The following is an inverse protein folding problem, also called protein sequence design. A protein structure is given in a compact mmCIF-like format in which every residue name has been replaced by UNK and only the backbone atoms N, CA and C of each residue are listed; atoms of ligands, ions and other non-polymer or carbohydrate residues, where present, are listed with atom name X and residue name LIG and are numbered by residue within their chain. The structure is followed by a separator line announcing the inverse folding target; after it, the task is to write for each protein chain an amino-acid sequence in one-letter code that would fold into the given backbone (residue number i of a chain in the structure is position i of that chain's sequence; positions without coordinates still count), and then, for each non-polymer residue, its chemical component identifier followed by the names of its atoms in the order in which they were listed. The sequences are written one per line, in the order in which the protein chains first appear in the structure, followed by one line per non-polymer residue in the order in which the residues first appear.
data_IF_025311241683
#
_entry.id   IF_025311241683
#
_cell.length_a   1.000
_cell.length_b   1.000
_cell.length_c   1.000
_cell.angle_alpha   90.00
_cell.angle_beta   90.00
_cell.angle_gamma   90.00
#
_symmetry.space_group_name_H-M   'P 1'
#
loop_
_entity.id
_entity.type
_entity.pdbx_description
1 polymer ?
#
# COMPACT_ATOMS: atom_id res chain seq x y z
N UNK A 1 0.09 2.10 29.11
CA UNK A 1 0.98 3.04 29.63
C UNK A 1 -0.06 3.96 30.17
N UNK A 2 0.95 4.18 31.49
CA UNK A 2 -0.01 5.12 32.83
C UNK A 2 0.52 6.30 32.84
N UNK A 3 1.22 7.13 32.30
CA UNK A 3 1.93 8.16 31.67
C UNK A 3 1.40 9.31 31.60
N UNK A 4 1.44 10.51 32.36
CA UNK A 4 0.91 11.78 32.63
C UNK A 4 1.91 12.87 31.99
N UNK A 5 1.41 13.61 31.08
CA UNK A 5 1.75 14.93 30.77
C UNK A 5 1.23 16.28 30.90
N UNK A 6 1.70 16.85 32.04
CA UNK A 6 1.44 18.10 32.31
C UNK A 6 1.65 19.18 32.20
N UNK A 7 0.74 20.54 32.03
CA UNK A 7 1.09 21.58 30.91
C UNK A 7 0.80 21.93 29.55
N UNK A 8 0.01 21.05 29.65
CA UNK A 8 -0.49 20.88 27.82
C UNK A 8 -0.94 22.26 27.27
N UNK A 9 -1.67 23.09 27.90
CA UNK A 9 -2.10 24.16 27.77
C UNK A 9 -1.39 25.37 28.93
N UNK A 10 -1.53 26.08 28.88
CA UNK A 10 -1.24 27.55 29.24
C UNK A 10 -2.64 28.47 29.38
N UNK A 11 -2.76 29.30 30.30
CA UNK A 11 -3.44 30.29 30.31
C UNK A 11 -3.05 31.79 30.13
N UNK A 12 -3.49 32.48 28.86
CA UNK A 12 -2.68 33.17 28.44
C UNK A 12 -2.66 34.77 29.45
N UNK A 13 -4.15 35.19 30.03
CA UNK A 13 -4.62 36.05 30.71
C UNK A 13 -5.64 35.53 31.42
N UNK A 14 -5.49 35.72 32.72
CA UNK A 14 -6.29 35.05 33.74
C UNK A 14 -7.66 35.77 33.73
N UNK A 15 -7.66 36.93 33.38
CA UNK A 15 -9.41 37.35 33.25
C UNK A 15 -10.08 36.60 31.75
N UNK A 16 -9.67 36.84 30.63
CA UNK A 16 -9.92 36.41 29.45
C UNK A 16 -9.93 34.47 29.51
N UNK A 17 -9.76 33.69 30.72
CA UNK A 17 -9.39 32.81 30.97
C UNK A 17 -8.83 32.01 29.55
N UNK A 18 -8.39 32.63 28.66
CA UNK A 18 -8.01 32.04 27.40
C UNK A 18 -6.99 31.38 27.23
N UNK A 19 -7.04 29.87 26.91
CA UNK A 19 -6.00 28.79 27.11
C UNK A 19 -5.33 28.67 25.36
N UNK A 20 -4.01 28.14 25.25
CA UNK A 20 -3.34 28.02 24.33
C UNK A 20 -2.56 27.18 24.40
N UNK A 21 -2.12 25.84 23.03
CA UNK A 21 -1.63 25.01 23.28
C UNK A 21 0.08 25.65 24.03
N UNK A 22 0.48 25.03 24.78
CA UNK A 22 1.81 25.23 24.89
C UNK A 22 2.81 24.37 24.24
N UNK A 23 3.49 25.21 23.29
CA UNK A 23 4.32 24.48 22.60
C UNK A 23 6.38 24.99 22.56
N UNK A 24 6.13 25.03 24.02
CA UNK A 24 7.07 25.67 24.70
C UNK A 24 7.55 27.35 25.79
N UNK A 25 5.86 27.57 25.75
CA UNK A 25 5.96 29.21 26.52
C UNK A 25 5.75 28.84 28.01
N UNK A 26 5.76 27.49 28.17
CA UNK A 26 5.68 27.45 30.22
C UNK A 26 6.04 25.67 30.04
N UNK A 27 6.79 25.71 31.36
CA UNK A 27 7.46 24.53 31.31
C UNK A 27 5.86 22.74 31.51
N UNK A 28 6.76 22.00 30.88
CA UNK A 28 5.48 20.76 30.52
C UNK A 28 6.33 19.61 31.31
N UNK A 29 5.55 18.55 32.43
CA UNK A 29 6.15 18.11 33.26
C UNK A 29 5.44 16.58 32.78
N UNK A 30 6.20 15.73 32.53
CA UNK A 30 6.33 14.27 32.14
C UNK A 30 6.40 13.49 33.69
N UNK A 31 5.96 12.22 33.73
CA UNK A 31 5.07 12.03 34.63
C UNK A 31 5.26 10.48 34.39
N UNK A 32 5.88 9.63 34.43
CA UNK A 32 5.98 8.02 34.22
C UNK A 32 5.06 7.52 35.18
N UNK A 33 4.11 6.03 34.93
CA UNK A 33 3.82 5.65 35.83
C UNK A 33 2.28 6.04 36.87
N UNK A 34 2.13 7.17 36.16
CA UNK A 34 0.89 8.02 37.36
C UNK A 34 -0.45 7.42 37.61
N UNK A 35 -0.69 6.17 36.33
CA UNK A 35 -1.94 5.49 37.17
C UNK A 35 -1.93 4.22 36.42
N UNK A 36 -2.73 3.10 37.15
CA UNK A 36 -3.11 1.69 36.52
C UNK A 36 -2.98 1.88 35.15
N UNK A 37 -2.42 1.62 34.20
CA UNK A 37 -2.20 1.26 32.86
C UNK A 37 -3.28 0.57 32.14
N UNK A 38 -4.00 1.25 31.10
CA UNK A 38 -5.04 0.41 30.32
C UNK A 38 -4.67 -0.32 29.85
N UNK A 39 -3.93 -0.33 29.02
CA UNK A 39 -3.12 -1.29 28.13
C UNK A 39 -1.86 -1.17 28.46
N UNK A 40 -0.96 -2.55 27.80
CA UNK A 40 0.56 -2.70 28.24
C UNK A 40 1.43 -1.97 27.50
N UNK A 41 2.58 -1.38 28.14
CA UNK A 41 3.96 -0.49 27.51
C UNK A 41 3.94 -0.99 25.86
N UNK A 42 4.15 -2.43 25.87
CA UNK A 42 4.73 -3.01 24.76
C UNK A 42 3.41 -2.74 23.48
N UNK A 43 2.15 -2.98 24.46
CA UNK A 43 1.34 -2.65 23.09
C UNK A 43 0.55 -1.16 22.84
N UNK A 44 1.11 -0.27 23.71
CA UNK A 44 1.18 0.63 23.00
C UNK A 44 2.18 1.27 22.44
N UNK A 45 3.56 1.10 22.36
CA UNK A 45 4.71 1.04 21.59
C UNK A 45 4.59 0.32 20.27
N UNK A 46 3.73 -0.86 20.11
CA UNK A 46 3.91 -1.50 18.91
C UNK A 46 2.34 -0.67 17.85
N UNK A 47 1.31 0.18 18.63
CA UNK A 47 0.46 0.72 18.12
C UNK A 47 0.87 2.19 17.66
N UNK A 48 2.00 2.97 18.60
CA UNK A 48 3.05 4.15 18.29
C UNK A 48 3.58 3.44 17.01
N UNK A 49 4.33 2.71 16.78
CA UNK A 49 5.38 2.37 15.82
C UNK A 49 4.40 1.98 14.26
N UNK A 50 3.01 1.66 14.48
CA UNK A 50 2.15 1.10 13.42
C UNK A 50 2.00 2.71 13.08
N UNK A 51 1.67 3.53 14.02
CA UNK A 51 0.66 4.80 13.18
C UNK A 51 1.99 5.48 13.26
N UNK A 52 2.67 5.68 12.95
CA UNK A 52 3.71 6.39 13.02
C UNK A 52 4.59 5.55 11.51
N UNK A 53 4.46 4.52 11.18
CA UNK A 53 5.21 3.61 9.93
C UNK A 53 3.84 3.94 8.61
N UNK A 54 2.97 3.98 9.31
CA UNK A 54 1.32 4.34 8.25
C UNK A 54 1.83 6.27 7.70
N UNK A 55 2.03 6.91 8.54
CA UNK A 55 2.13 8.15 8.55
C UNK A 55 3.74 8.53 7.64
N UNK A 56 4.71 7.51 8.13
CA UNK A 56 6.08 7.93 7.05
C UNK A 56 5.96 7.81 5.75
N UNK A 57 5.43 7.08 5.22
CA UNK A 57 4.27 6.70 4.07
C UNK A 57 3.69 7.73 3.48
N UNK A 58 3.48 8.57 4.69
CA UNK A 58 2.55 9.74 4.10
C UNK A 58 3.38 11.08 4.19
N UNK A 59 4.69 11.35 4.76
CA UNK A 59 5.04 12.38 5.59
C UNK A 59 6.09 12.34 4.08
N UNK A 60 6.65 12.24 2.96
CA UNK A 60 7.31 12.20 2.00
C UNK A 60 7.46 13.79 1.07
N UNK A 61 5.69 13.44 1.04
CA UNK A 61 5.05 14.35 0.01
C UNK A 61 4.43 15.69 0.56
N UNK A 62 4.59 15.82 2.18
CA UNK A 62 4.28 17.32 2.88
C UNK A 62 4.60 18.19 3.58
N UNK A 63 4.51 19.00 2.73
CA UNK A 63 4.95 20.34 3.62
C UNK A 63 3.87 20.49 4.51
N UNK A 64 4.32 20.91 5.98
CA UNK A 64 4.11 21.55 7.33
C UNK A 64 1.96 21.69 7.23
N UNK A 65 1.43 21.26 5.96
CA UNK A 65 -0.30 21.45 6.18
C UNK A 65 -0.95 20.35 6.42
N UNK A 66 -0.54 19.89 5.01
CA UNK A 66 -1.57 18.59 4.73
C UNK A 66 -1.05 17.13 4.54
N UNK A 67 -2.23 17.00 5.47
CA UNK A 67 -2.08 15.41 6.27
C UNK A 67 -2.17 14.16 4.59
N UNK A 68 -1.59 14.17 3.65
CA UNK A 68 -2.40 13.28 2.75
C UNK A 68 -2.87 11.68 3.39
N UNK A 69 -3.64 12.19 3.10
CA UNK A 69 -4.34 10.34 3.81
C UNK A 69 -4.34 9.42 2.81
N UNK A 70 -3.38 8.87 1.70
CA UNK A 70 -2.85 7.66 1.22
C UNK A 70 -3.70 7.08 1.53
N UNK A 71 -5.06 6.32 1.06
CA UNK A 71 -5.35 5.45 1.31
C UNK A 71 -5.39 4.28 -0.82
N UNK A 72 -4.56 3.95 -0.81
CA UNK A 72 -4.30 3.38 -2.23
C UNK A 72 -6.14 2.77 -2.06
N UNK A 73 -6.75 3.07 -2.18
CA UNK A 73 -7.98 2.43 -2.56
C UNK A 73 -8.45 2.67 -4.00
N UNK A 74 -7.80 3.06 -4.92
CA UNK A 74 -8.47 3.27 -6.20
C UNK A 74 -6.45 3.26 -7.15
N UNK A 75 -6.53 2.82 -8.45
CA UNK A 75 -5.00 3.14 -9.01
C UNK A 75 -4.24 4.35 -8.70
N UNK A 76 -5.17 5.59 -8.98
CA UNK A 76 -4.31 6.69 -9.14
C UNK A 76 -4.96 7.63 -7.82
N UNK A 77 -4.89 7.23 -6.99
CA UNK A 77 -5.10 7.92 -5.24
C UNK A 77 -3.99 8.22 -4.94
N UNK A 78 -3.96 9.36 -4.58
CA UNK A 78 -2.91 10.31 -4.43
C UNK A 78 -1.94 10.75 -4.73
N UNK A 79 -2.20 10.31 -6.59
CA UNK A 79 -1.33 10.17 -7.16
C UNK A 79 -1.37 11.32 -8.27
N UNK A 80 -2.76 11.62 -8.44
CA UNK A 80 -2.74 13.00 -9.27
C UNK A 80 -2.80 14.62 -8.58
N UNK A 81 -1.86 15.27 -9.31
CA UNK A 81 -1.93 16.65 -9.36
C UNK A 81 -2.41 17.54 -10.36
N UNK A 82 -3.17 18.11 -9.95
CA UNK A 82 -4.04 19.54 -10.99
C UNK A 82 -2.92 20.72 -11.38
N UNK A 83 -2.62 20.67 -12.23
CA UNK A 83 -1.19 21.41 -13.06
C UNK A 83 -1.43 23.17 -12.43
N UNK A 84 -3.27 23.56 -12.68
CA UNK A 84 -3.60 24.90 -12.80
C UNK A 84 -3.19 24.71 -11.38
N UNK A 85 -3.20 24.56 -10.15
CA UNK A 85 -3.16 24.98 -8.70
C UNK A 85 -2.81 24.15 -8.01
N UNK A 86 -1.51 23.05 -8.09
CA UNK A 86 -0.95 21.89 -8.01
C UNK A 86 -1.81 21.42 -6.39
N UNK A 87 -3.11 21.66 -6.48
CA UNK A 87 -4.15 20.71 -5.82
C UNK A 87 -4.08 19.30 -5.97
N UNK A 88 -4.63 18.38 -5.20
CA UNK A 88 -4.73 17.09 -5.57
C UNK A 88 -5.97 16.98 -6.50
N UNK A 89 -6.17 15.78 -7.02
CA UNK A 89 -7.30 15.21 -7.83
C UNK A 89 -8.01 14.09 -6.71
N UNK A 90 -9.34 14.57 -6.73
CA UNK A 90 -10.22 13.19 -5.72
C UNK A 90 -11.12 12.63 -7.14
N UNK A 91 -11.03 10.98 -7.24
CA UNK A 91 -11.98 10.03 -8.04
C UNK A 91 -13.31 10.44 -7.73
N UNK A 92 -14.18 10.73 -8.26
CA UNK A 92 -15.67 10.81 -8.51
C UNK A 92 -16.76 10.12 -9.26
N UNK A 93 -18.06 10.21 -8.72
CA UNK A 93 -18.81 9.43 -10.32
C UNK A 93 -19.93 10.57 -10.61
N UNK A 94 -20.09 10.47 -11.80
CA UNK A 94 -20.65 11.43 -12.47
C UNK A 94 -22.01 10.72 -13.02
N UNK A 95 -23.38 11.16 -12.96
CA UNK A 95 -23.87 10.19 -13.29
C UNK A 95 -24.71 8.85 -12.37
N UNK A 96 -23.79 9.23 -11.29
CA UNK A 96 -24.18 7.83 -10.70
C UNK A 96 -25.40 6.59 -10.28
N UNK A 97 -26.67 7.33 -10.72
CA UNK A 97 -27.81 6.67 -10.80
C UNK A 97 -28.15 6.36 -12.34
N UNK A 98 -27.45 6.80 -13.35
CA UNK A 98 -27.86 6.35 -14.68
C UNK A 98 -27.06 5.54 -15.11
N UNK A 99 -27.22 4.35 -16.50
CA UNK A 99 -26.46 3.84 -17.48
C UNK A 99 -25.26 4.80 -17.75
N UNK A 100 -25.48 6.16 -17.64
CA UNK A 100 -24.10 7.44 -18.25
C UNK A 100 -23.44 7.34 -17.30
N UNK A 101 -23.38 6.31 -15.80
CA UNK A 101 -22.67 6.85 -14.91
C UNK A 101 -20.97 6.79 -15.22
N UNK A 102 -19.92 7.85 -15.26
CA UNK A 102 -18.51 7.59 -15.35
C UNK A 102 -17.98 8.32 -14.33
N UNK A 103 -16.70 7.35 -14.26
CA UNK A 103 -15.65 7.50 -12.80
C UNK A 103 -14.29 8.60 -13.32
N UNK A 104 -14.79 9.64 -13.01
CA UNK A 104 -13.65 10.69 -13.28
C UNK A 104 -12.75 11.09 -12.34
N UNK A 105 -11.68 12.02 -12.47
CA UNK A 105 -10.75 12.52 -11.28
C UNK A 105 -10.74 14.08 -11.71
N UNK A 106 -11.23 14.86 -10.64
CA UNK A 106 -11.28 16.33 -10.47
C UNK A 106 -10.68 16.78 -9.40
N UNK A 107 -9.87 18.35 -9.90
CA UNK A 107 -9.23 19.13 -8.64
C UNK A 107 -10.45 19.10 -7.41
N UNK A 108 -9.64 19.19 -6.73
CA UNK A 108 -10.29 19.37 -4.87
C UNK A 108 -10.57 20.51 -4.98
N UNK A 109 -9.35 21.13 -4.96
CA UNK A 109 -9.80 22.61 -4.65
C UNK A 109 -11.00 23.24 -5.78
N UNK A 110 -11.11 23.01 -6.84
CA UNK A 110 -12.24 23.50 -7.79
C UNK A 110 -13.53 23.43 -6.92
N UNK A 111 -13.46 21.64 -6.62
CA UNK A 111 -15.05 21.01 -6.28
C UNK A 111 -15.06 21.14 -4.40
N UNK A 112 -14.14 21.70 -3.98
CA UNK A 112 -14.62 21.65 -2.35
C UNK A 112 -15.01 23.12 -2.09
N UNK A 113 -14.23 24.11 -2.71
CA UNK A 113 -14.09 25.93 -2.62
C UNK A 113 -14.86 26.51 -3.72
N UNK A 114 -14.79 25.67 -4.64
CA UNK A 114 -15.66 26.25 -5.57
C UNK A 114 -14.62 26.23 -7.24
N UNK A 115 -15.35 26.61 -8.52
CA UNK A 115 -14.96 26.31 -9.40
C UNK A 115 -13.83 27.84 -9.55
N UNK A 116 -14.79 29.11 -8.76
CA UNK A 116 -14.13 29.79 -8.90
C UNK A 116 -12.17 30.05 -8.48
N UNK A 117 -11.76 29.40 -7.57
CA UNK A 117 -10.74 28.93 -6.80
C UNK A 117 -9.71 28.05 -8.04
N UNK A 118 -10.25 27.39 -9.08
CA UNK A 118 -9.56 26.96 -9.90
C UNK A 118 -10.35 26.72 -11.66
N UNK A 119 -9.87 27.30 -12.05
CA UNK A 119 -11.35 27.80 -13.04
C UNK A 119 -11.14 27.24 -14.77
N UNK A 120 -10.26 26.83 -14.75
CA UNK A 120 -9.53 25.93 -15.81
C UNK A 120 -9.61 24.42 -15.62
N UNK A 121 -9.77 23.91 -14.41
CA UNK A 121 -9.61 22.51 -13.62
C UNK A 121 -10.88 21.64 -14.60
N UNK A 122 -10.25 20.95 -15.68
CA UNK A 122 -11.70 19.91 -15.82
C UNK A 122 -11.50 18.68 -15.32
N UNK A 123 -12.67 18.01 -14.93
CA UNK A 123 -12.84 16.98 -14.57
C UNK A 123 -12.56 15.96 -15.55
N UNK A 124 -11.42 14.91 -15.47
CA UNK A 124 -10.84 13.71 -16.98
C UNK A 124 -11.19 12.72 -16.20
N UNK A 125 -11.73 11.43 -17.39
CA UNK A 125 -12.59 10.37 -17.07
C UNK A 125 -11.08 9.91 -16.50
N UNK A 126 -11.47 8.51 -15.81
CA UNK A 126 -10.52 7.56 -15.49
C UNK A 126 -10.17 6.90 -16.43
N UNK A 127 -10.47 6.33 -17.27
CA UNK A 127 -10.17 5.40 -18.62
C UNK A 127 -8.94 6.27 -19.57
N UNK A 128 -9.24 7.55 -19.43
CA UNK A 128 -8.62 8.92 -20.43
C UNK A 128 -7.08 8.97 -19.91
N UNK A 129 -6.95 8.80 -18.58
CA UNK A 129 -6.20 8.54 -17.54
C UNK A 129 -4.96 7.57 -17.26
N UNK A 130 -5.67 6.00 -17.53
CA UNK A 130 -5.53 4.84 -17.44
C UNK A 130 -4.82 4.30 -18.50
N UNK A 131 -5.22 5.00 -20.05
CA UNK A 131 -4.69 5.10 -21.39
C UNK A 131 -3.13 6.08 -21.40
N UNK A 132 -3.39 6.66 -21.35
CA UNK A 132 -2.31 8.19 -20.98
C UNK A 132 -1.11 7.31 -20.45
N UNK A 133 -1.47 6.40 -18.89
CA UNK A 133 -0.41 6.10 -18.25
C UNK A 133 0.27 4.60 -19.29
N UNK A 134 -0.33 4.18 -19.42
CA UNK A 134 -0.09 3.03 -20.68
C UNK A 134 0.70 3.35 -21.40
N UNK A 135 0.33 4.20 -22.60
CA UNK A 135 1.39 4.83 -23.64
C UNK A 135 2.63 5.62 -22.92
N UNK A 136 2.30 6.02 -21.62
CA UNK A 136 3.61 6.95 -20.95
C UNK A 136 5.05 5.37 -20.32
N UNK A 137 3.75 4.63 -19.61
CA UNK A 137 4.84 3.27 -19.55
C UNK A 137 5.23 2.45 -20.52
N UNK A 138 4.50 2.40 -21.60
CA UNK A 138 5.29 1.94 -23.11
C UNK A 138 6.52 2.69 -23.49
N UNK A 139 6.19 3.93 -23.77
CA UNK A 139 7.35 4.65 -24.35
C UNK A 139 8.87 4.69 -22.75
N UNK A 140 8.73 4.27 -21.75
CA UNK A 140 9.30 4.62 -20.54
C UNK A 140 10.15 3.08 -20.72
N UNK A 141 9.88 1.89 -21.34
CA UNK A 141 10.00 1.15 -21.51
C UNK A 141 10.50 0.14 -22.76
N UNK A 142 10.13 1.02 -23.51
CA UNK A 142 11.07 0.82 -25.06
C UNK A 142 12.23 1.58 -25.01
N UNK A 143 12.40 2.77 -24.14
CA UNK A 143 13.43 3.60 -23.98
C UNK A 143 14.60 2.87 -23.13
N UNK A 144 13.52 1.89 -21.93
CA UNK A 144 14.97 1.31 -20.91
C UNK A 144 15.04 -0.42 -21.22
N UNK A 145 14.93 -1.15 -22.37
CA UNK A 145 14.78 -2.14 -22.56
C UNK A 145 15.63 -3.07 -21.71
N UNK A 146 17.00 -2.66 -21.38
CA UNK A 146 18.04 -2.62 -19.79
C UNK A 146 16.76 -3.45 -18.63
N UNK A 147 15.96 -2.04 -18.20
CA UNK A 147 15.36 -2.62 -16.72
C UNK A 147 14.30 -3.28 -17.13
N UNK A 148 13.54 -3.70 -18.04
CA UNK A 148 12.42 -4.50 -18.28
C UNK A 148 13.47 -6.11 -18.55
N UNK A 149 14.81 -6.31 -18.92
CA UNK A 149 15.13 -7.42 -18.90
C UNK A 149 15.72 -7.82 -17.65
N UNK A 150 16.22 -6.75 -16.61
CA UNK A 150 16.96 -6.83 -15.39
C UNK A 150 15.77 -7.29 -14.69
N UNK A 151 14.52 -6.88 -14.83
CA UNK A 151 12.89 -6.82 -13.81
C UNK A 151 12.50 -8.38 -14.63
N UNK A 152 12.55 -8.75 -15.92
CA UNK A 152 12.40 -10.17 -16.19
C UNK A 152 13.39 -11.40 -15.18
N UNK A 153 14.14 -11.18 -15.60
CA UNK A 153 15.52 -12.24 -14.68
C UNK A 153 15.24 -11.94 -13.51
N UNK A 154 14.84 -11.18 -12.64
CA UNK A 154 14.74 -11.67 -11.43
C UNK A 154 13.39 -11.64 -10.97
N UNK A 155 12.34 -11.40 -11.99
CA UNK A 155 11.18 -12.56 -11.79
C UNK A 155 11.18 -13.72 -11.88
N UNK A 156 11.83 -14.29 -12.85
CA UNK A 156 12.49 -15.95 -13.43
C UNK A 156 13.30 -16.19 -12.06
N UNK A 157 14.24 -15.83 -11.47
CA UNK A 157 14.90 -16.10 -10.11
C UNK A 157 13.68 -16.47 -9.36
N UNK A 158 12.90 -15.22 -8.85
CA UNK A 158 12.07 -15.85 -7.89
C UNK A 158 11.09 -16.33 -7.79
N UNK A 159 10.81 -16.81 -9.11
CA UNK A 159 9.72 -17.88 -9.82
C UNK A 159 10.69 -19.23 -9.72
N UNK A 160 11.65 -19.17 -9.57
CA UNK A 160 12.51 -20.55 -9.44
C UNK A 160 12.60 -21.09 -7.98
N UNK A 161 11.68 -20.63 -7.38
CA UNK A 161 11.57 -21.86 -5.52
C UNK A 161 12.55 -23.00 -6.36
N UNK A 162 13.79 -22.97 -5.30
CA UNK A 162 14.59 -23.61 -5.53
C UNK A 162 13.66 -25.10 -4.72
N UNK A 163 12.91 -24.85 -3.56
CA UNK A 163 12.40 -25.88 -2.92
C UNK A 163 10.80 -26.54 -3.98
N UNK A 164 10.50 -25.68 -4.87
CA UNK A 164 9.75 -26.34 -5.85
C UNK A 164 10.80 -27.34 -6.70
N UNK A 165 11.58 -26.56 -7.08
CA UNK A 165 12.43 -27.89 -8.12
C UNK A 165 13.05 -28.79 -7.71
N UNK A 166 13.11 -28.81 -6.21
CA UNK A 166 14.10 -29.94 -5.60
C UNK A 166 12.50 -31.03 -5.16
N UNK A 167 11.43 -30.60 -4.72
CA UNK A 167 10.22 -31.26 -4.73
C UNK A 167 9.63 -32.23 -6.07
N UNK A 168 9.61 -31.50 -7.02
CA UNK A 168 9.48 -31.59 -8.58
C UNK A 168 10.50 -32.76 -8.73
N UNK A 169 11.87 -32.96 -8.67
CA UNK A 169 12.88 -33.63 -9.26
C UNK A 169 12.94 -35.11 -8.32
N UNK A 170 12.43 -35.26 -6.68
CA UNK A 170 12.01 -35.99 -5.59
C UNK A 170 10.91 -36.91 -6.07
N UNK A 171 9.66 -36.20 -6.77
CA UNK A 171 8.54 -37.18 -7.30
C UNK A 171 8.69 -37.21 -8.75
N UNK A 172 9.54 -37.09 -9.45
CA UNK A 172 10.20 -37.86 -10.83
C UNK A 172 10.87 -39.15 -10.44
N UNK A 173 11.92 -38.92 -9.41
CA UNK A 173 12.62 -40.00 -8.64
C UNK A 173 12.08 -41.11 -8.41
N UNK A 174 10.75 -40.31 -7.63
CA UNK A 174 9.49 -41.97 -7.04
C UNK A 174 8.88 -42.30 -8.63
N UNK A 175 8.27 -41.81 -9.09
CA UNK A 175 7.61 -42.09 -10.84
C UNK A 175 8.49 -43.41 -11.28
N UNK A 176 9.57 -42.91 -11.60
CA UNK A 176 10.97 -43.53 -12.16
C UNK A 176 11.28 -45.16 -11.43
N UNK A 177 11.05 -44.48 -9.94
CA UNK A 177 11.61 -45.95 -9.42
C UNK A 177 10.09 -46.83 -9.19
N UNK A 178 8.83 -46.43 -9.13
CA UNK A 178 7.66 -46.88 -9.20
C UNK A 178 7.55 -47.51 -10.45
N UNK A 179 8.22 -47.08 -11.43
CA UNK A 179 7.71 -47.62 -12.98
C UNK A 179 8.57 -48.92 -13.29
N UNK A 180 9.76 -48.93 -12.47
CA UNK A 180 11.25 -49.53 -12.37
C UNK A 180 10.56 -50.99 -12.04
N UNK A 181 9.85 -51.20 -10.80
CA UNK A 181 9.51 -51.86 -9.87
C UNK A 181 8.18 -52.52 -10.64
N UNK A 182 7.03 -51.52 -10.80
CA UNK A 182 6.38 -51.92 -11.77
C UNK A 182 6.39 -53.15 -12.92
N UNK A 183 7.63 -52.55 -14.06
CA UNK A 183 7.79 -53.34 -14.97
C UNK A 183 8.32 -54.34 -14.43
N UNK A 184 9.58 -54.49 -13.15
CA UNK A 184 10.16 -55.98 -13.08
C UNK A 184 9.18 -56.70 -12.51
N UNK A 185 7.79 -56.16 -11.90
CA UNK A 185 6.66 -57.47 -11.63
C UNK A 185 6.04 -58.00 -13.03
N UNK A 186 6.10 -57.24 -14.09
CA UNK A 186 5.23 -57.50 -15.02
C UNK A 186 6.11 -58.39 -16.19
N UNK A 187 7.85 -58.31 -15.79
CA UNK A 187 8.20 -59.67 -16.44
C UNK A 187 8.31 -60.36 -15.53
N UNK A 188 8.14 -60.05 -14.25
CA UNK A 188 8.28 -61.78 -13.05
C UNK A 188 6.85 -62.36 -13.14
N UNK A 189 6.09 -61.50 -13.58
CA UNK A 189 4.73 -62.70 -13.88
C UNK A 189 4.84 -63.01 -15.57
N UNK A 190 5.33 -62.40 -16.40
CA UNK A 190 5.72 -63.65 -17.95
C UNK A 190 6.40 -64.93 -17.68
N UNK A 191 7.82 -64.10 -16.96
CA UNK A 191 8.35 -65.14 -16.62
C UNK A 191 7.78 -66.74 -15.81
N UNK A 192 7.03 -66.49 -15.20
CA UNK A 192 6.30 -68.05 -14.28
C UNK A 192 6.81 -67.40 -12.95
N UNK A 193 7.37 -66.79 -12.18
CA UNK A 193 7.90 -66.14 -11.48
C UNK A 193 6.89 -66.09 -10.34
N UNK A 194 6.11 -64.94 -10.33
CA UNK A 194 4.79 -64.99 -9.86
C UNK A 194 3.21 -65.30 -10.10
N UNK A 195 2.71 -66.61 -8.84
CA UNK A 195 1.64 -67.20 -9.16
C UNK A 195 0.36 -66.86 -9.68
N UNK A 196 -0.38 -67.00 -10.78
CA UNK A 196 -1.82 -66.71 -11.19
C UNK A 196 -2.32 -67.44 -10.24
N UNK A 197 -3.11 -66.80 -9.67
CA UNK A 197 -4.74 -67.00 -8.65
C UNK A 197 -5.81 -66.45 -9.59
#
# INVERSE_FOLDING_TARGET
MGDMLQGKTYTVDPISKRRLPNNGEEDKFYVEGHHEPIVSRKVFDKAQELRISRNVKRAKTSTESNRVRIRRQYAFSCMLQCHFCGSNLSRRTWHSSSRYSKRIWQCVKSTKKGKRFCPESKGIPEVVIERAFVESYKVLCENNQYILEDLLDKIEVILKDEKIEKEVKQIEGRIKRTKTKRNKLADGYLDGIIPQE
#
